data_IF_618592220467
#
_entry.id   IF_618592220467
#
_cell.length_a   1.000
_cell.length_b   1.000
_cell.length_c   1.000
_cell.angle_alpha   90.00
_cell.angle_beta   90.00
_cell.angle_gamma   90.00
#
_symmetry.space_group_name_H-M   'P 1'
#
loop_
_entity.id
_entity.type
_entity.pdbx_description
1 polymer ?
#
# COMPACT_ATOMS: atom_id res chain seq x y z
N UNK A 1 -30.06 -41.97 -10.66
CA UNK A 1 -28.03 -41.66 -10.83
C UNK A 1 -27.95 -40.77 -12.07
N UNK A 2 -28.42 -39.70 -11.59
CA UNK A 2 -28.50 -38.13 -12.02
C UNK A 2 -27.68 -36.88 -11.61
N UNK A 3 -26.51 -36.58 -12.17
CA UNK A 3 -26.06 -35.18 -12.36
C UNK A 3 -25.51 -34.80 -10.42
N UNK A 4 -25.29 -33.51 -10.37
CA UNK A 4 -24.70 -33.00 -9.12
C UNK A 4 -23.17 -33.13 -8.87
N UNK A 5 -22.13 -32.56 -10.58
CA UNK A 5 -21.04 -32.57 -9.39
C UNK A 5 -21.43 -30.95 -10.18
N UNK A 6 -21.20 -30.12 -9.12
CA UNK A 6 -21.60 -28.78 -9.56
C UNK A 6 -19.94 -28.13 -10.30
N UNK A 7 -20.48 -27.30 -11.32
CA UNK A 7 -19.19 -26.12 -11.64
C UNK A 7 -18.43 -25.66 -10.78
N UNK A 8 -17.36 -25.65 -11.31
CA UNK A 8 -15.78 -24.78 -11.02
C UNK A 8 -16.69 -23.17 -11.08
N UNK A 9 -17.35 -22.36 -10.52
CA UNK A 9 -17.32 -20.98 -10.39
C UNK A 9 -16.44 -20.12 -10.42
N UNK A 10 -16.33 -20.21 -12.17
CA UNK A 10 -15.31 -19.17 -12.86
C UNK A 10 -15.59 -17.89 -12.14
N UNK A 11 -14.99 -17.33 -10.57
CA UNK A 11 -15.05 -16.05 -10.52
C UNK A 11 -14.72 -14.98 -11.75
N UNK A 12 -15.52 -14.68 -12.28
CA UNK A 12 -15.46 -13.68 -13.64
C UNK A 12 -15.21 -12.01 -12.40
N UNK A 13 -14.45 -11.30 -13.47
CA UNK A 13 -14.44 -10.25 -12.93
C UNK A 13 -15.93 -9.62 -12.76
N UNK A 14 -16.27 -8.94 -11.57
CA UNK A 14 -17.18 -8.05 -11.24
C UNK A 14 -16.67 -6.93 -11.67
N UNK A 15 -18.32 -6.09 -11.91
CA UNK A 15 -18.20 -5.04 -12.04
C UNK A 15 -17.41 -3.52 -10.58
N UNK A 16 -17.29 -4.51 -9.33
CA UNK A 16 -16.66 -3.88 -8.35
C UNK A 16 -15.52 -3.98 -8.73
N UNK A 17 -14.47 -4.64 -9.22
CA UNK A 17 -12.85 -4.59 -9.27
C UNK A 17 -12.76 -3.41 -10.12
N UNK A 18 -13.01 -3.27 -11.52
CA UNK A 18 -12.99 -2.00 -12.46
C UNK A 18 -13.34 -0.71 -11.80
N UNK A 19 -13.94 -0.69 -11.29
CA UNK A 19 -14.73 0.03 -10.43
C UNK A 19 -13.57 0.81 -9.10
N UNK A 20 -13.64 0.14 -8.76
CA UNK A 20 -12.77 0.06 -7.33
C UNK A 20 -11.11 0.95 -7.81
N UNK A 21 -10.95 -0.09 -8.92
CA UNK A 21 -9.28 0.75 -9.47
C UNK A 21 -9.40 1.40 -10.19
N UNK A 22 -10.53 1.93 -10.99
CA UNK A 22 -10.57 3.27 -11.36
C UNK A 22 -10.75 4.51 -10.10
N UNK A 23 -11.33 4.35 -9.50
CA UNK A 23 -11.64 5.41 -8.22
C UNK A 23 -10.24 5.39 -7.84
N UNK A 24 -9.70 4.45 -7.54
CA UNK A 24 -7.85 4.21 -6.62
C UNK A 24 -7.36 5.10 -7.47
N UNK A 25 -7.26 4.51 -9.14
CA UNK A 25 -6.35 5.05 -9.76
C UNK A 25 -6.64 6.71 -9.86
N UNK A 26 -7.51 7.39 -9.49
CA UNK A 26 -7.81 8.88 -9.65
C UNK A 26 -7.63 9.65 -8.39
N UNK A 27 -7.40 8.89 -7.16
CA UNK A 27 -7.74 9.21 -5.76
C UNK A 27 -5.61 8.96 -5.39
N UNK A 28 -5.07 8.04 -5.95
CA UNK A 28 -3.56 8.14 -5.71
C UNK A 28 -2.66 8.64 -6.54
N UNK A 29 -3.48 8.77 -7.94
CA UNK A 29 -2.63 9.82 -8.90
C UNK A 29 -2.76 11.26 -7.46
N UNK A 30 -4.14 11.61 -7.11
CA UNK A 30 -3.63 13.42 -6.86
C UNK A 30 -2.39 13.40 -5.11
N UNK A 31 -2.63 11.88 -4.45
CA UNK A 31 -1.63 11.85 -3.67
C UNK A 31 -0.17 11.83 -4.03
N UNK A 32 0.04 11.16 -4.88
CA UNK A 32 0.97 10.91 -6.02
C UNK A 32 1.92 12.38 -6.12
N UNK A 33 0.87 12.37 -7.03
CA UNK A 33 1.28 14.52 -7.39
C UNK A 33 1.28 15.22 -6.57
N UNK A 34 0.56 15.13 -5.03
CA UNK A 34 0.93 15.88 -4.06
C UNK A 34 2.09 15.61 -3.23
N UNK A 35 2.02 14.39 -3.20
CA UNK A 35 3.40 13.99 -2.47
C UNK A 35 5.19 14.36 -2.97
N UNK A 36 4.63 14.40 -4.55
CA UNK A 36 6.12 14.56 -5.29
C UNK A 36 6.33 15.91 -5.01
N UNK A 37 4.98 17.01 -5.02
CA UNK A 37 5.20 18.40 -4.62
C UNK A 37 5.65 18.91 -3.63
N UNK A 38 5.05 18.46 -2.27
CA UNK A 38 5.39 18.82 -0.60
C UNK A 38 6.26 18.26 -0.13
N UNK A 39 7.00 16.92 -1.06
CA UNK A 39 7.80 16.36 -0.30
C UNK A 39 9.09 15.82 -1.52
N UNK A 40 9.40 16.72 -2.59
CA UNK A 40 10.51 16.15 -2.92
C UNK A 40 11.95 15.57 -2.86
N UNK A 41 12.44 14.57 -3.59
CA UNK A 41 13.68 14.01 -3.03
C UNK A 41 14.68 14.59 -4.45
N UNK A 42 15.63 15.54 -4.08
CA UNK A 42 16.82 16.03 -4.94
C UNK A 42 17.98 15.47 -4.60
N UNK A 43 18.22 14.74 -6.35
CA UNK A 43 18.50 15.56 -7.25
C UNK A 43 17.20 15.35 -8.51
N UNK A 44 16.67 13.85 -7.76
CA UNK A 44 15.25 13.06 -8.65
C UNK A 44 14.57 13.74 -8.69
N UNK A 45 13.89 14.47 -10.02
CA UNK A 45 12.88 15.40 -10.15
C UNK A 45 11.14 14.11 -10.39
N UNK A 46 9.88 14.31 -9.78
CA UNK A 46 8.97 13.29 -9.79
C UNK A 46 9.22 12.41 -8.50
N UNK A 47 10.15 12.37 -7.69
CA UNK A 47 10.35 11.54 -6.95
C UNK A 47 9.86 12.09 -5.65
N UNK A 48 9.14 11.41 -5.03
CA UNK A 48 8.84 12.05 -3.24
C UNK A 48 9.41 11.16 -2.02
N UNK A 49 9.71 11.99 -1.04
CA UNK A 49 10.07 11.13 0.12
C UNK A 49 8.63 10.38 0.59
N UNK A 50 7.62 10.76 0.11
CA UNK A 50 6.14 10.40 0.71
C UNK A 50 5.85 9.08 -0.12
N UNK A 51 5.72 8.12 0.42
CA UNK A 51 4.62 7.30 -0.42
C UNK A 51 3.07 6.81 -0.16
N UNK A 52 2.38 7.95 -0.33
CA UNK A 52 1.06 8.01 0.65
C UNK A 52 0.28 6.93 -0.34
N UNK A 53 0.67 7.31 -1.58
CA UNK A 53 -0.46 6.74 -3.12
C UNK A 53 0.04 5.08 -2.74
N UNK A 54 0.73 4.73 -1.91
CA UNK A 54 1.15 3.10 -1.75
C UNK A 54 0.07 2.44 -0.44
N UNK A 55 -0.08 3.40 0.43
CA UNK A 55 -0.69 3.53 1.20
C UNK A 55 -2.21 2.78 1.17
N UNK A 56 -2.54 3.16 0.12
CA UNK A 56 -4.12 3.40 -0.99
C UNK A 56 -3.98 1.71 -1.80
N UNK A 57 -3.08 2.23 -2.66
CA UNK A 57 -3.55 0.88 -4.07
C UNK A 57 -2.38 -0.52 -3.13
N UNK A 58 -2.11 -0.68 -2.42
CA UNK A 58 -1.22 -1.76 -2.24
C UNK A 58 -2.39 -2.64 -1.11
N UNK A 59 -2.91 -2.15 -0.10
CA UNK A 59 -4.12 -2.56 0.23
C UNK A 59 -5.38 -2.87 -0.20
N UNK A 60 -5.57 -2.27 -1.11
CA UNK A 60 -6.67 -2.51 -2.36
C UNK A 60 -6.02 -3.62 -3.22
N UNK A 61 -4.65 -4.24 -3.93
CA UNK A 61 -4.13 -4.88 -4.46
C UNK A 61 -4.59 -6.54 -3.52
N UNK A 62 -4.06 -6.01 -2.12
CA UNK A 62 -4.42 -7.51 -1.03
C UNK A 62 -6.30 -7.69 -1.19
N UNK A 63 -6.60 -6.84 -1.19
CA UNK A 63 -8.59 -7.33 -1.24
C UNK A 63 -8.67 -7.34 -2.59
N UNK A 64 -8.83 -6.31 -3.48
CA UNK A 64 -9.39 -6.37 -4.78
C UNK A 64 -8.51 -7.13 -5.91
N UNK A 65 -7.25 -7.91 -5.33
CA UNK A 65 -5.87 -8.64 -6.62
C UNK A 65 -5.46 -7.89 -7.48
N UNK A 66 -4.96 -8.31 -8.59
CA UNK A 66 -4.74 -7.42 -9.50
C UNK A 66 -5.05 -6.15 -9.90
N UNK A 67 -6.49 -5.59 -9.63
CA UNK A 67 -6.96 -4.90 -10.29
C UNK A 67 -6.26 -3.12 -8.97
N UNK A 68 -5.72 -3.93 -7.63
CA UNK A 68 -4.80 -2.32 -7.14
C UNK A 68 -3.74 -2.16 -7.48
N UNK A 69 -2.85 -3.30 -8.17
CA UNK A 69 -1.98 -3.39 -8.55
C UNK A 69 -1.95 -2.35 -10.18
N UNK A 70 -2.91 -2.24 -10.70
CA UNK A 70 -3.25 -1.43 -12.02
C UNK A 70 -3.34 -0.06 -11.83
N UNK A 71 -4.40 0.11 -10.67
CA UNK A 71 -4.71 1.35 -9.88
C UNK A 71 -3.18 1.92 -9.87
N UNK A 72 -2.19 1.10 -8.66
CA UNK A 72 -0.97 1.86 -8.24
C UNK A 72 -0.12 1.90 -10.04
N UNK A 73 0.05 1.25 -10.70
CA UNK A 73 0.82 1.39 -11.76
C UNK A 73 0.52 2.87 -13.06
N UNK A 74 -1.02 2.49 -12.96
CA UNK A 74 -2.13 3.83 -13.36
C UNK A 74 -1.47 5.19 -12.90
N UNK A 75 -2.22 5.33 -11.92
CA UNK A 75 -1.77 6.48 -10.93
C UNK A 75 -0.36 6.94 -10.91
N UNK A 76 0.78 6.05 -11.35
CA UNK A 76 1.86 6.34 -11.20
C UNK A 76 2.25 7.25 -12.63
N UNK A 77 2.06 6.43 -13.60
CA UNK A 77 1.73 6.36 -15.19
C UNK A 77 1.35 7.85 -15.14
N UNK A 78 0.07 8.58 -14.58
CA UNK A 78 -0.87 9.90 -15.14
C UNK A 78 -0.05 11.07 -14.14
N UNK A 79 0.64 10.39 -12.86
CA UNK A 79 1.68 11.27 -12.07
C UNK A 79 2.69 11.60 -13.00
N UNK A 80 3.78 10.74 -13.37
CA UNK A 80 4.68 11.02 -14.22
C UNK A 80 4.23 12.31 -15.07
N UNK A 81 3.11 11.65 -16.29
CA UNK A 81 3.07 12.62 -17.37
C UNK A 81 2.67 14.17 -17.13
N UNK A 82 1.75 14.11 -15.45
CA UNK A 82 1.49 15.64 -15.31
C UNK A 82 2.59 16.38 -14.58
N UNK A 83 4.17 15.96 -14.17
CA UNK A 83 4.96 16.23 -14.02
C UNK A 83 6.10 16.81 -14.95
N UNK A 84 5.43 16.28 -16.43
CA UNK A 84 6.68 16.21 -17.62
C UNK A 84 7.25 14.94 -18.24
N UNK A 85 7.08 13.87 -17.43
CA UNK A 85 7.59 12.86 -17.96
C UNK A 85 7.05 12.33 -19.33
N UNK A 86 8.32 11.79 -20.05
CA UNK A 86 7.97 10.82 -21.77
C UNK A 86 6.92 10.21 -20.94
N UNK A 87 6.16 9.18 -21.90
CA UNK A 87 5.32 8.00 -21.46
C UNK A 87 5.67 6.79 -21.49
N UNK A 88 7.02 7.03 -22.34
CA UNK A 88 8.09 5.45 -22.78
C UNK A 88 8.54 5.53 -21.06
N UNK A 89 9.17 6.65 -20.32
CA UNK A 89 9.75 6.83 -19.07
C UNK A 89 8.58 6.34 -18.09
N UNK A 90 7.86 6.96 -18.21
CA UNK A 90 6.42 6.65 -17.34
C UNK A 90 6.25 5.64 -17.28
N UNK A 91 6.17 4.86 -18.54
CA UNK A 91 5.55 3.50 -18.11
C UNK A 91 6.77 2.12 -17.65
N UNK A 92 7.39 2.81 -17.61
CA UNK A 92 8.90 1.80 -16.95
C UNK A 92 9.07 2.09 -15.95
N UNK A 93 8.92 3.58 -15.27
CA UNK A 93 8.77 3.55 -14.11
C UNK A 93 8.42 3.16 -13.14
N UNK A 94 6.67 3.70 -13.78
CA UNK A 94 5.62 3.03 -12.92
C UNK A 94 5.49 1.38 -12.75
N UNK A 95 6.48 0.76 -13.29
CA UNK A 95 6.35 -1.08 -12.65
C UNK A 95 6.86 -1.21 -11.31
N UNK A 96 7.38 -0.15 -11.01
CA UNK A 96 7.60 0.01 -9.26
C UNK A 96 6.39 -0.38 -8.25
N UNK A 97 5.96 0.72 -8.89
CA UNK A 97 4.29 0.44 -8.25
C UNK A 97 3.33 -0.55 -8.02
N UNK A 98 3.08 -1.10 -9.53
CA UNK A 98 3.09 -2.51 -9.82
C UNK A 98 3.10 -3.39 -9.48
N UNK A 99 4.63 -3.65 -9.05
CA UNK A 99 5.67 -4.59 -8.26
C UNK A 99 5.28 -4.30 -6.86
N UNK A 100 4.90 -3.28 -6.07
CA UNK A 100 4.78 -2.93 -5.13
C UNK A 100 3.68 -2.86 -4.42
N UNK A 101 2.60 -3.66 -5.30
CA UNK A 101 1.31 -3.84 -5.52
C UNK A 101 1.05 -5.34 -5.26
N UNK A 102 2.01 -6.15 -6.44
CA UNK A 102 1.91 -7.13 -6.67
C UNK A 102 2.74 -8.53 -5.95
N UNK A 103 3.80 -8.29 -5.44
CA UNK A 103 5.18 -8.75 -4.74
C UNK A 103 4.13 -9.56 -3.46
N UNK A 104 3.37 -8.15 -2.41
CA UNK A 104 2.84 -8.62 -1.01
C UNK A 104 1.26 -9.22 -1.96
N UNK A 105 0.76 -9.19 -2.80
CA UNK A 105 -0.41 -10.04 -2.86
C UNK A 105 0.07 -11.45 -3.44
N UNK A 106 0.93 -11.84 -3.88
CA UNK A 106 1.37 -13.21 -4.67
C UNK A 106 2.02 -13.59 -3.04
N UNK A 107 2.79 -13.08 -2.49
CA UNK A 107 3.27 -13.46 -1.14
C UNK A 107 2.07 -13.87 -0.41
N UNK A 108 0.82 -12.97 -0.11
CA UNK A 108 -0.22 -13.11 1.02
C UNK A 108 -0.86 -14.78 0.58
N UNK A 109 -1.09 -14.92 -1.07
CA UNK A 109 -1.67 -15.44 -1.96
C UNK A 109 -1.14 -17.38 -1.75
N UNK A 110 0.09 -17.20 -2.20
CA UNK A 110 1.17 -18.08 -2.20
C UNK A 110 1.17 -19.00 -0.45
N UNK A 111 1.15 -18.41 0.50
CA UNK A 111 1.24 -18.26 2.06
C UNK A 111 -0.35 -18.79 2.03
N UNK A 112 -1.36 -18.72 1.83
CA UNK A 112 -2.27 -18.75 1.70
C UNK A 112 -3.46 -18.42 3.38
N UNK A 113 -2.71 -16.69 3.43
CA UNK A 113 -2.95 -16.09 4.74
C UNK A 113 -4.62 -15.36 4.71
N UNK A 114 -5.35 -15.59 4.79
CA UNK A 114 -6.68 -15.27 5.63
C UNK A 114 -6.96 -13.43 5.77
N UNK A 115 -6.95 -12.60 4.50
CA UNK A 115 -7.09 -11.38 5.06
C UNK A 115 -8.43 -11.18 5.94
N UNK A 116 -9.50 -11.74 6.04
CA UNK A 116 -10.64 -11.29 6.56
C UNK A 116 -10.41 -11.96 8.40
N UNK A 117 -9.32 -10.98 8.71
CA UNK A 117 -9.28 -11.98 10.06
C UNK A 117 -9.67 -11.19 11.17
N UNK A 118 -10.65 -12.13 11.58
CA UNK A 118 -11.36 -11.47 13.04
C UNK A 118 -10.33 -11.56 14.74
N UNK A 119 -10.26 -10.18 14.68
CA UNK A 119 -8.79 -9.43 15.87
C UNK A 119 -9.10 -10.22 17.19
N UNK A 120 -8.02 -10.82 17.73
CA UNK A 120 -8.36 -11.23 19.31
C UNK A 120 -8.62 -10.04 20.03
N UNK A 121 -8.35 -9.18 19.63
CA UNK A 121 -8.45 -7.87 20.67
C UNK A 121 -9.04 -6.70 20.08
N UNK A 122 -10.13 -6.57 19.29
CA UNK A 122 -10.63 -5.32 18.10
C UNK A 122 -10.13 -4.03 19.39
N UNK A 123 -10.16 -4.15 20.13
CA UNK A 123 -10.48 -2.62 20.49
C UNK A 123 -8.94 -2.30 20.83
N UNK A 124 -8.29 -3.10 21.41
CA UNK A 124 -6.33 -2.57 21.23
C UNK A 124 -6.05 -2.82 20.23
N UNK A 125 -6.34 -3.17 19.40
CA UNK A 125 -6.11 -3.42 18.13
C UNK A 125 -6.61 -2.43 16.94
N UNK A 126 -7.66 -1.82 17.02
CA UNK A 126 -8.19 -0.03 16.89
C UNK A 126 -7.84 1.07 17.26
N UNK A 127 -7.46 1.02 18.43
CA UNK A 127 -6.40 1.56 19.24
C UNK A 127 -4.61 1.63 18.81
N UNK A 128 -4.27 0.78 18.58
CA UNK A 128 -2.55 0.93 18.01
C UNK A 128 -2.41 1.21 16.95
N UNK A 129 -3.68 0.54 15.99
CA UNK A 129 -3.74 0.77 14.61
C UNK A 129 -4.54 2.58 14.54
N UNK A 130 -5.22 3.42 15.04
CA UNK A 130 -5.26 4.51 15.44
C UNK A 130 -4.10 5.58 15.75
N UNK A 131 -3.07 4.73 16.66
CA UNK A 131 -2.13 5.57 16.85
C UNK A 131 -0.75 5.66 15.78
N UNK A 132 -0.39 4.34 15.35
CA UNK A 132 -0.18 4.44 13.93
C UNK A 132 -0.42 5.13 12.91
N UNK A 133 -1.52 5.45 12.50
CA UNK A 133 -2.03 6.35 11.78
C UNK A 133 -2.01 7.89 12.15
N UNK A 134 -2.02 8.25 13.38
CA UNK A 134 -1.11 9.32 14.23
C UNK A 134 0.67 9.18 13.89
N UNK A 135 0.89 8.38 14.12
CA UNK A 135 2.27 8.50 13.54
C UNK A 135 2.85 8.98 12.54
N UNK A 136 2.24 8.03 11.98
CA UNK A 136 2.20 8.28 10.10
C UNK A 136 1.83 9.75 9.66
N UNK A 137 1.12 10.52 10.01
CA UNK A 137 0.73 11.53 10.06
C UNK A 137 1.98 12.95 10.45
N UNK A 138 2.28 12.47 11.71
CA UNK A 138 3.31 13.37 11.91
C UNK A 138 4.35 12.95 11.35
N UNK A 139 4.57 11.91 10.92
CA UNK A 139 6.27 11.40 10.18
C UNK A 139 6.07 12.21 8.66
N UNK A 140 4.72 12.51 7.77
CA UNK A 140 4.51 12.77 6.89
C UNK A 140 4.92 14.72 6.66
N UNK A 141 4.26 14.65 7.85
CA UNK A 141 4.11 16.58 8.21
C UNK A 141 5.87 16.58 8.46
N UNK A 142 6.87 15.31 9.29
CA UNK A 142 8.18 15.86 9.33
C UNK A 142 8.71 16.08 8.16
N UNK A 143 8.68 15.45 7.07
CA UNK A 143 9.20 14.88 6.09
C UNK A 143 8.66 16.25 5.20
N UNK A 144 7.45 16.71 4.99
CA UNK A 144 7.32 17.98 4.27
C UNK A 144 8.38 19.53 4.81
N UNK A 145 8.16 19.50 6.10
CA UNK A 145 8.82 20.17 6.70
C UNK A 145 10.32 20.08 7.10
N UNK A 146 11.15 19.15 6.93
CA UNK A 146 12.36 18.80 6.42
C UNK A 146 12.71 18.45 7.99
N UNK A 147 11.81 18.39 9.49
CA UNK A 147 12.60 17.87 10.66
C UNK A 147 12.63 16.70 10.86
N UNK A 148 14.18 16.31 10.56
CA UNK A 148 14.66 14.79 10.28
C UNK A 148 14.68 13.80 12.21
N UNK A 149 14.76 14.92 13.15
CA UNK A 149 15.02 14.49 14.37
C UNK A 149 13.36 13.97 14.34
N UNK A 150 12.44 14.52 14.49
CA UNK A 150 10.89 13.80 14.60
C UNK A 150 11.29 13.14 13.57
N UNK A 151 11.42 13.00 12.30
CA UNK A 151 11.03 12.06 11.77
C UNK A 151 11.68 10.51 11.80
N UNK A 152 13.02 10.49 12.50
CA UNK A 152 13.63 9.64 13.30
C UNK A 152 12.89 8.91 14.38
N UNK A 153 12.41 9.80 15.39
CA UNK A 153 11.72 9.53 16.53
C UNK A 153 10.08 8.79 15.81
N UNK A 154 9.24 9.11 15.01
CA UNK A 154 8.19 9.11 14.58
C UNK A 154 8.20 7.28 13.68
N UNK A 155 9.27 7.03 12.89
CA UNK A 155 9.83 5.46 12.45
C UNK A 155 10.20 4.78 13.13
N UNK A 156 10.99 5.44 14.52
CA UNK A 156 11.23 4.14 15.81
C UNK A 156 10.13 4.03 16.35
N UNK A 157 8.99 4.95 16.66
CA UNK A 157 8.06 4.93 17.34
C UNK A 157 6.47 3.43 16.48
N UNK A 158 6.71 4.09 15.00
CA UNK A 158 6.26 3.12 13.92
C UNK A 158 6.60 1.67 14.59
N UNK A 159 7.61 1.40 14.43
CA UNK A 159 8.43 0.24 14.67
C UNK A 159 8.12 -0.59 16.12
N UNK A 160 7.83 0.71 17.04
CA UNK A 160 7.81 -0.31 18.46
C UNK A 160 6.02 -0.59 18.40
N UNK A 161 4.88 0.07 18.02
CA UNK A 161 3.91 -0.37 17.68
C UNK A 161 3.60 -1.25 16.76
N UNK A 162 4.28 -1.60 15.66
CA UNK A 162 4.00 -2.62 14.92
C UNK A 162 4.36 -4.04 15.98
N UNK A 163 5.44 -3.97 16.44
CA UNK A 163 6.06 -5.01 17.54
C UNK A 163 5.19 -5.24 18.49
N UNK A 164 4.61 -4.59 19.11
CA UNK A 164 3.60 -4.00 20.21
C UNK A 164 2.56 -4.89 19.45
N UNK A 165 2.13 -4.67 18.46
CA UNK A 165 0.66 -5.07 17.61
C UNK A 165 1.07 -6.24 17.35
N UNK A 166 2.05 -7.25 16.86
CA UNK A 166 2.90 -8.65 16.86
C UNK A 166 2.22 -9.59 17.95
N UNK A 167 2.79 -8.92 18.99
CA UNK A 167 2.24 -9.58 20.46
C UNK A 167 0.91 -9.64 21.12
N UNK A 168 0.40 -8.79 20.88
CA UNK A 168 -0.97 -8.47 21.28
C UNK A 168 -2.28 -9.54 20.23
N UNK A 169 -1.73 -9.61 19.14
CA UNK A 169 -2.39 -10.06 18.04
C UNK A 169 -2.24 -11.21 17.59
N UNK A 170 -2.55 -11.64 16.27
CA UNK A 170 -1.95 -12.74 15.37
C UNK A 170 -0.14 -12.57 15.09
N UNK A 171 0.31 -13.22 16.05
CA UNK A 171 1.81 -13.27 15.38
C UNK A 171 2.26 -13.03 13.79
N UNK A 172 2.10 -13.88 13.20
CA UNK A 172 1.82 -14.47 12.17
C UNK A 172 1.67 -13.66 11.00
N UNK A 173 0.60 -12.93 11.10
CA UNK A 173 -0.32 -11.53 10.07
C UNK A 173 0.48 -10.64 10.46
N UNK A 174 1.25 -10.06 11.60
CA UNK A 174 1.65 -9.24 12.09
C UNK A 174 3.48 -8.85 11.60
N UNK A 175 3.83 -10.30 11.85
CA UNK A 175 5.42 -10.58 11.17
C UNK A 175 5.37 -10.74 9.79
N UNK A 176 4.10 -10.94 9.24
CA UNK A 176 4.70 -10.55 7.43
C UNK A 176 4.06 -9.38 7.17
N UNK A 177 3.35 -8.43 7.78
CA UNK A 177 3.41 -6.85 7.43
C UNK A 177 5.24 -6.28 8.07
N UNK A 178 5.91 -6.57 8.84
CA UNK A 178 6.92 -5.33 9.13
C UNK A 178 7.90 -6.39 7.87
N UNK A 179 7.66 -7.66 7.99
CA UNK A 179 9.03 -8.00 6.78
C UNK A 179 9.09 -7.84 5.44
N UNK A 180 7.51 -7.77 4.76
CA UNK A 180 7.47 -7.13 3.72
C UNK A 180 6.71 -6.15 3.55
N UNK A 181 6.16 -5.19 4.78
CA UNK A 181 5.67 -3.77 4.47
C UNK A 181 6.17 -3.11 4.84
N UNK A 182 7.53 -3.36 5.54
CA UNK A 182 8.68 -2.49 5.90
C UNK A 182 10.19 -2.94 5.12
N UNK A 183 10.46 -4.12 5.50
CA UNK A 183 12.01 -4.77 4.99
C UNK A 183 12.03 -4.14 3.57
N UNK A 184 10.96 -5.50 3.26
CA UNK A 184 10.83 -5.75 1.75
C UNK A 184 10.66 -4.37 0.74
N UNK A 185 10.15 -3.50 1.09
CA UNK A 185 9.28 -2.41 0.95
C UNK A 185 10.63 -1.53 0.80
N UNK A 186 11.04 -1.45 1.20
CA UNK A 186 12.14 -0.37 1.61
C UNK A 186 13.85 -0.70 1.11
N UNK A 187 13.94 -1.95 0.08
CA UNK A 187 15.24 -2.49 -0.61
C UNK A 187 14.77 -2.55 -1.93
#
# INVERSE_FOLDING_TARGET
MSEIFGAETKMGITWRQPVACAISTIACTALAIWAVIEAPVPPAPGVSGLYVAAAVFVPLALWFGVWGSIAGYLSCVFMGLYVGYTLEFALVWSLADLFEGLIPLLAIRALKVDLNYDFKKPKITYGLTALLMTVFVVSAAATILTLTEVFIVTFVAALALLIVQTLVDDKKTWSMWIIFGVFVASV
#
